data_IF_733113276804
#
_entry.id   IF_733113276804
#
_cell.length_a   1.000
_cell.length_b   1.000
_cell.length_c   1.000
_cell.angle_alpha   90.00
_cell.angle_beta   90.00
_cell.angle_gamma   90.00
#
_symmetry.space_group_name_H-M   'P 1'
#
loop_
_entity.id
_entity.type
_entity.pdbx_description
1 polymer ?
#
# COMPACT_ATOMS: atom_id res chain seq x y z
N UNK A 1 -18.97 48.00 30.60
CA UNK A 1 -17.75 47.37 30.46
C UNK A 1 -16.99 45.88 30.63
N UNK A 2 -17.14 45.64 29.13
CA UNK A 2 -17.24 44.16 28.82
C UNK A 2 -15.76 43.98 28.87
N UNK A 3 -15.55 42.96 30.04
CA UNK A 3 -14.58 42.25 30.15
C UNK A 3 -14.44 40.90 29.16
N UNK A 4 -13.41 40.71 28.24
CA UNK A 4 -14.22 39.64 27.32
C UNK A 4 -12.89 38.76 28.17
N UNK A 5 -13.74 37.77 28.85
CA UNK A 5 -12.66 36.25 28.79
C UNK A 5 -11.29 36.22 28.01
N UNK A 6 -10.27 36.88 28.25
CA UNK A 6 -9.08 36.33 27.23
C UNK A 6 -8.64 34.98 27.25
N UNK A 7 -9.25 34.05 26.70
CA UNK A 7 -8.74 32.89 26.19
C UNK A 7 -7.24 32.80 25.83
N UNK A 8 -6.56 31.94 26.67
CA UNK A 8 -4.87 31.79 26.53
C UNK A 8 -4.61 30.93 25.06
N UNK A 9 -4.29 31.28 23.91
CA UNK A 9 -4.00 30.72 22.90
C UNK A 9 -3.51 29.90 22.38
N UNK A 10 -3.68 28.42 22.72
CA UNK A 10 -2.63 27.40 22.90
C UNK A 10 -1.60 27.16 21.80
N UNK A 11 -0.55 27.54 22.07
CA UNK A 11 0.86 27.18 21.10
C UNK A 11 1.19 25.56 20.85
N UNK A 12 0.72 25.31 19.72
CA UNK A 12 1.50 24.28 19.92
C UNK A 12 3.07 23.98 18.85
N UNK A 13 3.70 23.21 18.97
CA UNK A 13 5.00 23.07 18.44
C UNK A 13 4.93 22.34 17.38
N UNK A 14 4.01 22.79 16.02
CA UNK A 14 4.02 22.11 14.89
C UNK A 14 5.68 21.44 14.40
N UNK A 15 6.41 22.43 14.24
CA UNK A 15 7.80 21.79 14.10
C UNK A 15 8.41 20.57 14.85
N UNK A 16 8.27 20.11 15.97
CA UNK A 16 8.39 19.54 16.61
C UNK A 16 7.52 18.24 16.75
N UNK A 17 6.30 18.37 16.15
CA UNK A 17 4.93 16.97 15.71
C UNK A 17 5.33 16.83 14.69
N UNK A 18 6.47 17.36 13.98
CA UNK A 18 6.55 17.12 12.28
C UNK A 18 6.60 15.83 11.83
N UNK A 19 7.19 14.73 12.83
CA UNK A 19 7.15 13.26 12.38
C UNK A 19 6.04 12.82 12.23
N UNK A 20 5.02 12.78 13.55
CA UNK A 20 3.72 12.43 12.77
C UNK A 20 3.23 13.07 12.22
N UNK A 21 3.23 14.30 12.09
CA UNK A 21 2.26 14.84 10.67
C UNK A 21 2.57 14.15 9.66
N UNK A 22 3.90 14.45 9.24
CA UNK A 22 4.06 13.58 7.76
C UNK A 22 3.86 11.84 7.76
N UNK A 23 3.92 11.29 8.93
CA UNK A 23 3.44 9.53 9.00
C UNK A 23 2.34 9.75 8.90
N UNK A 24 1.23 10.50 9.22
CA UNK A 24 -0.31 10.76 9.33
C UNK A 24 -0.78 11.66 7.61
N UNK A 25 -0.01 12.01 7.47
CA UNK A 25 -0.38 13.26 5.79
C UNK A 25 0.00 12.27 4.73
N UNK A 26 1.01 11.24 4.94
CA UNK A 26 1.70 10.05 3.77
C UNK A 26 0.12 8.99 3.90
N UNK A 27 0.03 8.67 5.34
CA UNK A 27 -0.84 7.51 5.13
C UNK A 27 -2.57 7.94 4.67
N UNK A 28 -3.03 9.04 5.21
CA UNK A 28 -3.85 9.55 4.44
C UNK A 28 -4.32 10.06 2.69
N UNK A 29 -2.89 10.81 2.57
CA UNK A 29 -2.46 10.16 1.05
C UNK A 29 -2.14 9.32 0.12
N UNK A 30 -1.47 8.13 1.14
CA UNK A 30 -1.85 6.77 0.20
C UNK A 30 -3.26 6.08 0.27
N UNK A 31 -3.93 6.50 1.33
CA UNK A 31 -6.00 6.15 1.02
C UNK A 31 -6.27 6.78 -0.06
N UNK A 32 -6.01 7.73 -0.34
CA UNK A 32 -6.72 8.32 -1.80
C UNK A 32 -6.13 8.13 -3.14
N UNK A 33 -4.55 7.73 -3.09
CA UNK A 33 -3.87 7.17 -3.82
C UNK A 33 -4.32 6.15 -4.26
N UNK A 34 -5.18 5.07 -3.60
CA UNK A 34 -5.46 3.34 -3.59
C UNK A 34 -6.44 3.39 -4.21
N UNK A 35 -7.53 4.48 -4.10
CA UNK A 35 -9.07 5.32 -4.90
C UNK A 35 -8.57 5.19 -6.33
N UNK A 36 -7.67 5.96 -6.36
CA UNK A 36 -7.47 6.99 -8.24
C UNK A 36 -6.53 5.93 -8.90
N UNK A 37 -5.39 5.19 -8.41
CA UNK A 37 -4.51 4.60 -8.82
C UNK A 37 -5.01 3.67 -9.74
N UNK A 38 -4.63 3.08 -11.10
CA UNK A 38 -5.12 1.64 -11.48
C UNK A 38 -4.33 1.02 -11.11
N UNK A 39 -4.87 -0.27 -11.66
CA UNK A 39 -4.46 -1.57 -10.62
C UNK A 39 -2.90 -2.14 -11.18
N UNK A 40 -2.65 -1.64 -11.81
CA UNK A 40 -1.15 -1.74 -12.54
C UNK A 40 0.17 -0.93 -11.66
N UNK A 41 -0.18 -0.23 -11.10
CA UNK A 41 0.35 0.89 -10.61
C UNK A 41 0.79 1.44 -9.32
N UNK A 42 -0.80 0.93 -8.77
CA UNK A 42 -0.86 1.04 -6.94
C UNK A 42 0.54 0.37 -6.06
N UNK A 43 0.36 -0.81 -6.42
CA UNK A 43 1.40 -1.70 -5.87
C UNK A 43 2.88 -0.58 -5.98
N UNK A 44 3.46 -0.18 -7.07
CA UNK A 44 4.39 0.85 -6.89
C UNK A 44 4.20 2.29 -6.67
N UNK A 45 3.35 2.59 -6.58
CA UNK A 45 2.95 3.98 -6.30
C UNK A 45 3.06 3.98 -4.40
N UNK A 46 2.18 3.04 -3.60
CA UNK A 46 2.23 2.97 -2.41
C UNK A 46 3.43 2.56 -1.89
N UNK A 47 4.30 1.58 -2.15
CA UNK A 47 5.81 1.42 -1.58
C UNK A 47 6.56 2.32 -1.75
N UNK A 48 6.33 3.15 -3.16
CA UNK A 48 7.44 4.26 -3.30
C UNK A 48 6.98 5.33 -1.97
N UNK A 49 5.53 5.80 -1.86
CA UNK A 49 4.87 6.48 -0.94
C UNK A 49 5.30 6.85 0.34
N UNK A 50 5.17 5.23 0.60
CA UNK A 50 5.19 4.90 1.94
C UNK A 50 6.56 4.45 2.43
N UNK A 51 7.98 4.49 1.53
CA UNK A 51 8.67 4.67 2.05
C UNK A 51 9.55 6.01 1.69
N UNK A 52 9.04 7.07 0.73
CA UNK A 52 9.59 8.08 0.88
C UNK A 52 8.54 8.85 2.40
N UNK A 53 7.66 8.70 3.42
CA UNK A 53 6.94 9.07 4.34
C UNK A 53 7.97 8.33 5.26
N UNK A 54 8.71 7.53 5.32
CA UNK A 54 8.93 6.40 6.65
C UNK A 54 10.19 7.15 6.64
N UNK A 55 11.27 7.85 5.38
CA UNK A 55 12.40 8.35 5.40
C UNK A 55 12.50 9.74 5.44
N UNK A 56 11.55 10.65 5.19
CA UNK A 56 11.28 11.96 5.73
C UNK A 56 11.00 12.18 7.34
N UNK A 57 9.90 11.20 8.01
CA UNK A 57 9.67 11.11 9.32
C UNK A 57 11.12 10.75 9.75
N UNK A 58 12.14 9.93 9.49
CA UNK A 58 13.18 9.81 10.08
C UNK A 58 14.04 10.90 10.32
N UNK A 59 14.28 11.47 9.06
CA UNK A 59 15.01 12.77 9.03
C UNK A 59 14.92 14.04 9.35
N UNK A 60 13.42 14.30 10.06
CA UNK A 60 12.96 14.92 10.69
C UNK A 60 13.12 14.25 12.44
N UNK A 61 12.95 13.62 12.83
CA UNK A 61 13.04 13.11 13.87
C UNK A 61 14.71 13.40 14.49
N UNK A 62 15.57 12.95 13.13
CA UNK A 62 16.91 13.13 13.83
C UNK A 62 17.39 14.39 13.45
N UNK A 63 16.93 14.99 13.21
CA UNK A 63 16.85 16.77 13.02
C UNK A 63 16.37 17.46 14.15
N UNK A 64 15.39 16.69 14.60
CA UNK A 64 14.90 17.92 15.90
C UNK A 64 16.21 17.01 17.02
N UNK A 65 16.49 15.50 17.20
CA UNK A 65 17.17 15.01 17.94
C UNK A 65 18.70 15.77 18.28
N UNK A 66 19.35 15.74 16.83
CA UNK A 66 20.08 16.24 17.21
C UNK A 66 20.11 17.98 18.22
N UNK A 67 19.57 18.76 17.85
CA UNK A 67 19.56 19.61 18.80
C UNK A 67 19.33 19.37 20.16
N UNK A 68 18.84 18.32 20.74
CA UNK A 68 19.33 17.88 21.87
C UNK A 68 18.35 18.67 22.83
N UNK A 69 17.27 19.54 22.66
CA UNK A 69 16.36 20.22 23.78
C UNK A 69 15.43 19.06 23.96
N UNK A 70 14.97 19.14 25.10
CA UNK A 70 14.56 18.25 26.00
C UNK A 70 12.96 19.10 26.17
N UNK A 71 11.57 18.84 25.32
CA UNK A 71 10.12 19.51 25.52
C UNK A 71 9.34 19.40 26.03
N UNK A 72 8.53 19.62 26.38
CA UNK A 72 6.89 19.40 26.46
C UNK A 72 6.69 19.78 25.50
N UNK A 73 5.32 19.45 24.57
CA UNK A 73 4.51 20.00 23.63
C UNK A 73 3.17 19.19 23.32
N UNK A 74 2.62 19.82 22.51
CA UNK A 74 1.14 19.69 22.75
C UNK A 74 0.22 19.65 23.80
N UNK A 75 0.64 21.14 24.58
CA UNK A 75 0.27 21.49 25.97
C UNK A 75 0.50 20.17 26.92
N UNK A 76 1.76 19.86 26.90
CA UNK A 76 1.84 19.14 27.55
C UNK A 76 2.18 17.33 27.74
N UNK A 77 1.24 17.03 26.47
CA UNK A 77 0.78 15.75 26.31
C UNK A 77 2.17 14.83 26.20
N UNK A 78 2.61 15.59 25.12
CA UNK A 78 4.38 15.28 24.81
C UNK A 78 5.34 15.47 25.39
N UNK A 79 6.31 14.35 26.11
CA UNK A 79 7.66 14.41 26.16
C UNK A 79 8.53 14.29 25.37
N UNK A 80 9.20 15.29 24.88
CA UNK A 80 10.12 15.15 24.24
C UNK A 80 11.67 14.96 24.31
N UNK A 81 12.36 14.01 24.26
CA UNK A 81 13.59 13.86 24.96
C UNK A 81 14.19 12.32 24.10
N UNK A 82 15.51 12.75 24.69
CA UNK A 82 16.25 11.29 23.99
C UNK A 82 15.69 9.88 23.82
N UNK A 83 15.03 9.70 24.94
CA UNK A 83 14.66 7.99 25.12
C UNK A 83 13.60 8.18 23.76
N UNK A 84 12.66 9.67 23.71
CA UNK A 84 11.70 9.11 22.80
C UNK A 84 11.98 9.40 21.51
N UNK A 85 12.92 10.48 20.86
CA UNK A 85 13.59 9.50 19.75
C UNK A 85 14.10 8.75 19.21
N UNK A 86 15.41 8.38 20.66
CA UNK A 86 15.88 6.23 20.10
C UNK A 86 14.37 5.95 19.77
N UNK A 87 13.13 5.85 20.46
CA UNK A 87 12.35 4.94 20.07
C UNK A 87 11.32 5.05 18.88
N UNK A 88 11.18 6.43 18.88
CA UNK A 88 10.44 6.42 17.21
C UNK A 88 11.68 6.53 15.84
N UNK A 89 12.65 6.91 16.16
CA UNK A 89 13.56 6.26 15.15
C UNK A 89 13.97 5.04 15.02
N UNK A 90 13.82 4.39 15.94
CA UNK A 90 13.64 2.90 15.91
C UNK A 90 12.53 2.00 15.23
N UNK A 91 11.50 2.64 15.60
CA UNK A 91 10.67 2.21 15.02
C UNK A 91 10.06 2.43 13.46
N UNK A 92 10.72 3.58 12.98
CA UNK A 92 11.10 4.19 12.26
C UNK A 92 11.73 3.25 11.16
N UNK A 93 12.55 2.86 11.30
CA UNK A 93 13.87 2.19 10.65
C UNK A 93 13.47 0.40 10.69
N UNK A 94 12.81 -0.06 11.86
CA UNK A 94 11.99 -1.23 12.09
C UNK A 94 11.06 -1.54 11.11
N UNK A 95 10.26 0.14 10.85
CA UNK A 95 9.27 0.19 9.33
C UNK A 95 9.57 -0.10 8.31
N UNK A 96 10.59 0.60 7.50
CA UNK A 96 11.32 0.58 6.65
C UNK A 96 11.55 -1.53 6.30
N UNK A 97 12.23 -1.64 7.41
CA UNK A 97 12.58 -3.25 6.92
C UNK A 97 11.16 -3.88 6.63
N UNK A 98 10.45 -3.85 7.58
CA UNK A 98 9.20 -4.46 7.41
C UNK A 98 8.18 -3.88 6.21
N UNK A 99 8.57 -2.62 5.77
CA UNK A 99 7.59 -2.23 4.77
C UNK A 99 8.72 -2.78 3.54
N UNK A 100 9.89 -2.92 3.37
CA UNK A 100 10.96 -3.23 2.56
C UNK A 100 10.60 -5.09 2.12
N UNK A 101 10.00 -5.64 3.07
CA UNK A 101 10.11 -7.27 3.27
C UNK A 101 8.83 -7.59 2.84
N UNK A 102 7.47 -6.67 2.56
CA UNK A 102 6.36 -6.33 1.99
C UNK A 102 6.50 -6.16 0.59
N UNK A 103 7.39 -5.43 0.48
CA UNK A 103 7.54 -5.19 -1.26
C UNK A 103 8.23 -6.04 -1.79
N UNK A 104 9.02 -6.72 -1.19
CA UNK A 104 9.82 -8.09 -1.63
C UNK A 104 9.15 -9.20 -1.90
N UNK A 105 8.49 -9.27 -3.13
CA UNK A 105 7.58 -10.24 -3.96
C UNK A 105 8.04 -11.46 -5.17
N UNK A 106 9.50 -11.69 -5.54
CA UNK A 106 10.22 -12.41 -6.09
C UNK A 106 10.60 -13.42 -5.08
N UNK A 107 10.65 -13.51 -3.76
CA UNK A 107 11.42 -14.45 -2.86
C UNK A 107 9.74 -15.29 -2.93
N UNK A 108 9.79 -16.77 -3.11
CA UNK A 108 8.46 -17.73 -3.34
C UNK A 108 8.10 -17.44 -4.61
N UNK A 109 8.48 -16.79 -6.03
CA UNK A 109 7.66 -16.67 -7.17
C UNK A 109 6.51 -16.31 -7.09
N UNK A 110 6.17 -14.91 -5.85
CA UNK A 110 5.06 -14.79 -6.05
C UNK A 110 3.84 -14.98 -5.12
N UNK A 111 4.36 -16.22 -4.24
CA UNK A 111 3.48 -17.00 -3.48
C UNK A 111 4.02 -16.78 -1.94
N UNK A 112 3.06 -16.30 -1.17
CA UNK A 112 3.18 -16.14 -0.10
C UNK A 112 3.93 -17.60 1.15
N UNK A 113 5.03 -17.59 1.39
CA UNK A 113 5.79 -19.12 2.14
C UNK A 113 4.44 -19.59 2.95
N UNK A 114 3.28 -19.26 2.85
CA UNK A 114 2.20 -20.28 3.33
C UNK A 114 2.17 -21.23 3.01
N UNK A 115 2.53 -22.81 3.49
CA UNK A 115 1.99 -24.44 3.43
C UNK A 115 0.59 -24.15 2.93
N UNK A 116 1.14 -25.18 1.86
CA UNK A 116 -0.72 -25.27 1.08
C UNK A 116 -1.11 -25.85 1.84
N UNK A 117 -1.47 -26.49 2.72
CA UNK A 117 -2.09 -26.86 4.03
C UNK A 117 -0.95 -26.83 5.37
N UNK A 118 -2.21 -26.39 6.06
CA UNK A 118 -1.66 -26.02 7.86
C UNK A 118 -0.33 -27.21 8.28
N UNK A 119 -1.12 -28.52 8.19
CA UNK A 119 -0.08 -29.45 8.21
C UNK A 119 0.81 -29.84 7.96
N UNK A 120 1.48 -29.37 6.69
CA UNK A 120 2.75 -29.22 6.34
C UNK A 120 3.91 -28.53 6.76
N UNK A 121 5.23 -28.94 6.38
CA UNK A 121 6.19 -28.12 6.53
C UNK A 121 6.65 -27.36 5.41
N UNK A 122 6.66 -25.77 5.60
CA UNK A 122 7.49 -25.17 4.26
C UNK A 122 8.67 -26.33 3.96
N UNK A 123 8.71 -25.96 2.38
CA UNK A 123 9.91 -26.91 1.72
C UNK A 123 9.70 -28.07 1.52
N UNK A 124 8.64 -28.73 2.25
CA UNK A 124 8.50 -30.00 2.20
C UNK A 124 7.95 -31.14 0.81
N UNK A 125 8.46 -32.16 0.94
CA UNK A 125 7.98 -33.03 -0.28
C UNK A 125 6.65 -33.32 -0.92
N UNK A 126 6.24 -33.17 0.06
CA UNK A 126 4.20 -33.36 0.40
C UNK A 126 3.92 -31.63 -0.42
N UNK A 127 4.32 -30.63 0.62
CA UNK A 127 4.08 -29.21 -0.40
C UNK A 127 4.62 -29.12 -1.64
N UNK A 128 5.43 -29.73 -2.09
CA UNK A 128 5.47 -29.57 -3.85
C UNK A 128 4.92 -30.41 -4.43
N UNK A 129 4.07 -31.74 -3.87
CA UNK A 129 3.62 -32.29 -4.72
C UNK A 129 1.72 -31.38 -4.54
N UNK A 130 1.59 -30.83 -3.56
CA UNK A 130 0.46 -29.94 -3.66
C UNK A 130 0.51 -29.04 -4.25
N UNK A 131 1.70 -28.29 -4.65
CA UNK A 131 1.58 -27.28 -5.61
C UNK A 131 1.64 -27.88 -6.81
N UNK A 132 1.97 -28.65 -7.20
CA UNK A 132 2.17 -29.65 -8.17
C UNK A 132 0.71 -30.01 -9.03
N UNK A 133 0.06 -30.55 -7.78
CA UNK A 133 -1.33 -30.59 -8.26
C UNK A 133 -2.55 -29.64 -8.59
N UNK A 134 -2.23 -28.85 -7.64
CA UNK A 134 -2.89 -27.34 -7.57
C UNK A 134 -1.92 -26.74 -9.10
N UNK A 135 -1.10 -26.80 -9.42
CA UNK A 135 -0.81 -26.08 -10.72
C UNK A 135 -1.16 -27.07 -12.41
N UNK A 136 -1.51 -28.58 -12.33
CA UNK A 136 -2.58 -29.35 -13.10
C UNK A 136 -3.66 -29.13 -13.02
N UNK A 137 -4.50 -28.88 -11.92
CA UNK A 137 -5.65 -28.59 -11.58
C UNK A 137 -5.82 -26.84 -12.34
N UNK A 138 -5.08 -25.99 -12.35
CA UNK A 138 -5.34 -24.87 -12.74
C UNK A 138 -5.25 -24.72 -13.97
N UNK A 139 -4.22 -25.93 -14.96
CA UNK A 139 -4.23 -25.82 -16.12
C UNK A 139 -5.56 -26.88 -16.97
N UNK A 140 -5.80 -27.61 -16.14
CA UNK A 140 -7.17 -28.06 -16.46
C UNK A 140 -8.22 -26.87 -16.71
N UNK A 141 -8.21 -26.13 -15.43
CA UNK A 141 -9.55 -25.37 -15.52
C UNK A 141 -9.46 -24.14 -17.12
N UNK A 142 -8.03 -23.90 -17.16
CA UNK A 142 -7.54 -22.77 -18.16
C UNK A 142 -8.22 -23.27 -19.09
N UNK A 143 -7.54 -24.74 -19.39
CA UNK A 143 -7.82 -25.43 -21.21
C UNK A 143 -9.11 -25.71 -21.23
N UNK A 144 -9.89 -26.15 -19.63
CA UNK A 144 -11.00 -26.53 -20.11
C UNK A 144 -12.48 -24.81 -20.96
N UNK A 145 -11.70 -23.68 -20.25
CA UNK A 145 -12.24 -22.74 -20.24
C UNK A 145 -12.20 -21.90 -21.33
N UNK A 146 -10.83 -22.08 -22.54
CA UNK A 146 -10.89 -21.57 -23.53
C UNK A 146 -11.58 -22.74 -25.09
N UNK A 147 -12.44 -23.36 -24.82
CA UNK A 147 -12.85 -23.72 -25.88
C UNK A 147 -14.53 -23.17 -25.51
N UNK A 148 -15.17 -22.87 -24.67
CA UNK A 148 -16.03 -22.49 -23.91
C UNK A 148 -15.84 -20.59 -24.41
N UNK A 149 -15.13 -20.03 -24.23
CA UNK A 149 -14.70 -18.60 -24.84
C UNK A 149 -14.88 -18.50 -25.85
N UNK A 150 -14.12 -19.70 -27.06
CA UNK A 150 -14.46 -19.48 -28.05
C UNK A 150 -15.20 -19.81 -29.11
N UNK A 151 -16.02 -20.74 -28.49
CA UNK A 151 -17.37 -20.84 -28.65
C UNK A 151 -18.78 -19.78 -28.11
N UNK A 152 -18.57 -19.06 -27.08
CA UNK A 152 -19.22 -17.89 -26.92
C UNK A 152 -18.71 -16.81 -28.12
N UNK A 153 -17.36 -16.63 -28.46
CA UNK A 153 -16.90 -15.44 -29.30
C UNK A 153 -17.48 -15.77 -30.57
N UNK A 154 -17.60 -17.48 -30.66
CA UNK A 154 -18.23 -17.37 -32.68
C UNK A 154 -19.86 -17.47 -32.61
N UNK A 155 -20.76 -16.88 -31.52
CA UNK A 155 -22.39 -16.40 -31.33
C UNK A 155 -22.15 -15.00 -30.94
N UNK A 156 -21.55 -14.42 -30.67
CA UNK A 156 -21.03 -12.93 -30.74
C UNK A 156 -20.91 -12.36 -32.47
N UNK A 157 -20.18 -13.08 -32.94
CA UNK A 157 -19.37 -12.23 -34.06
C UNK A 157 -20.64 -12.43 -35.44
N UNK A 158 -21.58 -12.60 -35.16
CA UNK A 158 -23.12 -12.03 -36.02
C UNK A 158 -23.62 -10.90 -35.45
N UNK A 159 -22.86 -9.93 -35.15
CA UNK A 159 -23.88 -8.90 -35.62
C UNK A 159 -24.71 -8.50 -36.74
N UNK A 160 -26.16 -8.89 -36.89
CA UNK A 160 -26.90 -8.51 -38.42
C UNK A 160 -25.86 -7.28 -38.42
N UNK A 161 -25.20 -6.62 -39.37
CA UNK A 161 -24.97 -5.18 -39.40
C UNK A 161 -26.06 -4.56 -40.85
N UNK A 162 -27.20 -4.05 -40.11
CA UNK A 162 -28.67 -3.91 -40.46
C UNK A 162 -27.80 -3.32 -42.34
N UNK A 163 -28.17 -3.51 -43.74
CA UNK A 163 -27.74 -2.87 -44.39
C UNK A 163 -28.11 -0.97 -44.88
N UNK A 164 -29.70 -1.08 -44.28
CA UNK A 164 -29.89 0.37 -43.94
C UNK A 164 -29.32 1.48 -43.51
N UNK A 165 -28.53 1.15 -42.04
CA UNK A 165 -27.36 1.29 -41.14
C UNK A 165 -26.06 2.08 -41.92
N UNK A 166 -25.45 0.74 -42.68
CA UNK A 166 -24.47 1.26 -43.27
C UNK A 166 -24.61 2.01 -44.26
N UNK A 167 -25.84 2.41 -44.76
CA UNK A 167 -25.60 3.24 -46.24
C UNK A 167 -25.46 4.53 -45.79
N UNK A 168 -26.79 5.11 -44.44
CA UNK A 168 -26.66 6.15 -43.82
C UNK A 168 -25.46 6.78 -43.45
N UNK A 169 -23.87 6.25 -43.02
CA UNK A 169 -23.31 6.68 -42.44
C UNK A 169 -22.20 6.79 -43.45
N UNK A 170 -22.62 6.38 -44.90
CA UNK A 170 -21.51 6.89 -46.12
C UNK A 170 -21.48 8.10 -46.36
N UNK A 171 -23.09 8.59 -46.51
CA UNK A 171 -23.43 10.10 -47.12
C UNK A 171 -23.35 11.23 -46.10
N UNK A 172 -22.73 10.71 -44.79
CA UNK A 172 -22.37 11.82 -43.61
C UNK A 172 -21.04 12.43 -43.47
#
# INVERSE_FOLDING_TARGET
MSTLLELPTATIEWALLSPLIVLLGVGCVGIVLEGVVPRGWRYLAQTALTAVGLIVALGLTILDWVKGEVRLTAEGLLALDGPTYVFWSLLLVVGLGGMALFAERQLGGGHSAFAASASTVPGSPLEREAERLRRAEQRRTVKRQIPVRLAQRGHLGRVPVDPEQAAERVDA
#
